data_IF_010546343823
#
_entry.id   IF_010546343823
#
_cell.length_a   1.000
_cell.length_b   1.000
_cell.length_c   1.000
_cell.angle_alpha   90.00
_cell.angle_beta   90.00
_cell.angle_gamma   90.00
#
_symmetry.space_group_name_H-M   'P 1'
#
loop_
_entity.id
_entity.type
_entity.pdbx_description
1 polymer ?
#
# COMPACT_ATOMS: atom_id res chain seq x y z
N UNK A 1 -18.61 -10.27 8.92
CA UNK A 1 -18.18 -9.82 7.74
C UNK A 1 -17.15 -9.00 8.19
N UNK A 2 -16.14 -8.85 7.87
CA UNK A 2 -14.70 -8.05 7.97
C UNK A 2 -15.01 -6.51 7.83
N UNK A 3 -14.58 -5.61 8.69
CA UNK A 3 -14.58 -4.79 8.96
C UNK A 3 -14.10 -3.70 7.35
N UNK A 4 -14.66 -2.38 7.10
CA UNK A 4 -14.22 -2.39 5.62
C UNK A 4 -12.77 -1.07 6.35
N UNK A 5 -11.99 -0.60 5.18
CA UNK A 5 -11.10 0.14 5.19
C UNK A 5 -11.66 1.51 5.06
N UNK A 6 -10.81 2.26 5.68
CA UNK A 6 -11.38 3.96 5.83
C UNK A 6 -11.24 4.33 3.92
N UNK A 7 -12.55 5.03 3.39
CA UNK A 7 -12.81 5.99 2.24
C UNK A 7 -11.70 7.03 1.92
N UNK A 8 -11.33 6.66 0.79
CA UNK A 8 -10.06 7.43 0.08
C UNK A 8 -9.76 7.46 -0.80
N UNK A 9 -9.56 8.73 -1.60
CA UNK A 9 -9.22 8.94 -3.01
C UNK A 9 -7.64 8.33 -3.52
N UNK A 10 -6.97 8.60 -2.81
CA UNK A 10 -5.43 8.39 -2.72
C UNK A 10 -4.71 8.03 -1.51
N UNK A 11 -3.89 7.10 -1.83
CA UNK A 11 -3.16 6.44 -0.76
C UNK A 11 -1.62 7.33 -0.75
N UNK A 12 -0.76 7.49 0.18
CA UNK A 12 0.86 7.79 -0.27
C UNK A 12 1.34 6.48 0.65
N UNK A 13 2.21 6.31 0.24
CA UNK A 13 3.15 5.42 0.60
C UNK A 13 4.72 6.08 1.17
N UNK A 14 5.22 6.72 2.35
CA UNK A 14 6.23 7.56 2.65
C UNK A 14 7.27 5.98 2.35
N UNK A 15 8.38 6.35 1.73
CA UNK A 15 9.30 5.05 2.04
C UNK A 15 10.31 5.67 3.22
N UNK A 16 10.09 4.65 4.17
CA UNK A 16 10.98 4.22 5.44
C UNK A 16 11.91 4.07 5.47
N UNK A 17 12.95 4.54 5.79
CA UNK A 17 14.34 4.38 6.35
C UNK A 17 15.02 3.06 6.71
N UNK A 18 13.95 3.00 7.48
CA UNK A 18 14.11 1.26 8.29
C UNK A 18 12.91 0.11 8.27
N UNK A 19 12.98 -0.61 8.50
CA UNK A 19 11.79 -1.92 8.18
C UNK A 19 10.83 -1.61 9.83
N UNK A 20 9.85 -1.90 9.08
CA UNK A 20 8.50 -1.54 10.34
C UNK A 20 8.13 -2.22 11.40
N UNK A 21 8.91 -3.14 11.69
CA UNK A 21 9.50 -3.97 12.70
C UNK A 21 10.22 -3.32 13.59
N UNK A 22 11.09 -2.26 13.31
CA UNK A 22 11.40 -1.50 14.00
C UNK A 22 10.82 -0.02 14.29
N UNK A 23 9.58 -0.08 14.48
CA UNK A 23 9.13 1.11 14.68
C UNK A 23 8.81 0.61 16.25
N UNK A 24 8.15 1.94 16.83
CA UNK A 24 7.96 2.27 18.30
C UNK A 24 6.18 1.98 18.40
N UNK A 25 5.50 1.79 18.82
CA UNK A 25 4.21 2.38 18.57
C UNK A 25 3.11 2.67 18.20
N UNK A 26 4.13 4.28 18.72
CA UNK A 26 3.78 4.87 18.06
C UNK A 26 4.76 5.93 17.50
N UNK A 27 4.79 6.14 15.73
CA UNK A 27 5.87 6.94 15.74
C UNK A 27 5.45 8.37 15.14
N UNK A 28 5.96 9.50 15.43
CA UNK A 28 5.93 10.64 15.37
C UNK A 28 7.23 11.72 14.13
N UNK A 29 6.79 11.63 12.70
CA UNK A 29 7.74 12.37 11.95
C UNK A 29 7.33 13.52 11.63
N UNK A 30 7.24 14.73 12.21
CA UNK A 30 7.07 16.14 11.46
C UNK A 30 6.64 15.65 9.79
N UNK A 31 7.50 15.61 9.05
CA UNK A 31 6.98 15.23 7.53
C UNK A 31 6.14 14.62 7.20
N UNK A 32 5.75 13.60 7.74
CA UNK A 32 4.48 13.13 7.92
C UNK A 32 3.15 13.59 7.85
N UNK A 33 3.59 14.08 9.45
CA UNK A 33 2.61 14.67 10.09
C UNK A 33 1.67 15.82 9.40
N UNK A 34 2.52 16.56 9.00
CA UNK A 34 2.86 17.84 7.76
C UNK A 34 1.90 17.45 6.78
N UNK A 35 2.19 16.08 5.64
CA UNK A 35 1.78 16.14 5.02
C UNK A 35 0.27 15.46 5.20
N UNK A 36 0.48 14.68 6.42
CA UNK A 36 -1.12 14.05 6.20
C UNK A 36 -2.47 15.30 6.54
N UNK A 37 -1.80 16.15 7.43
CA UNK A 37 -2.55 17.70 8.06
C UNK A 37 -3.78 18.00 6.24
N UNK A 38 -2.30 18.47 5.16
CA UNK A 38 -2.38 18.83 3.80
C UNK A 38 -3.57 17.38 3.06
N UNK A 39 -3.09 16.49 2.78
CA UNK A 39 -3.40 15.87 2.05
C UNK A 39 -5.08 15.15 2.61
N UNK A 40 -5.34 15.00 3.77
CA UNK A 40 -6.63 14.74 4.45
C UNK A 40 -7.79 15.33 4.06
N UNK A 41 -7.57 16.58 3.83
CA UNK A 41 -8.21 17.83 3.13
C UNK A 41 -9.68 17.93 2.18
N UNK A 42 -8.52 16.92 1.27
CA UNK A 42 -9.03 16.57 -0.40
C UNK A 42 -9.29 14.59 0.01
N UNK A 43 -8.92 13.61 1.15
CA UNK A 43 -9.71 12.55 0.83
C UNK A 43 -8.37 11.41 0.44
N UNK A 44 -7.36 11.93 1.22
CA UNK A 44 -5.80 11.22 1.04
C UNK A 44 -5.19 10.66 2.40
N UNK A 45 -4.75 9.67 2.49
CA UNK A 45 -4.57 9.02 3.74
C UNK A 45 -2.25 8.74 3.36
N UNK A 46 -1.70 9.12 4.44
CA UNK A 46 -0.31 8.50 4.25
C UNK A 46 -0.01 7.72 5.66
N UNK A 47 0.84 6.57 4.91
CA UNK A 47 1.03 5.91 5.73
C UNK A 47 3.26 5.58 5.66
N UNK A 48 3.82 4.84 6.16
CA UNK A 48 4.83 4.78 6.47
C UNK A 48 5.03 3.04 5.35
N UNK A 49 5.89 3.25 4.32
CA UNK A 49 6.15 1.35 3.97
C UNK A 49 7.51 1.27 3.77
N UNK A 50 8.09 0.12 3.66
CA UNK A 50 9.43 -0.22 3.95
C UNK A 50 9.34 -1.28 3.00
N UNK A 51 9.65 -1.03 1.57
CA UNK A 51 10.38 -2.11 0.34
C UNK A 51 11.52 -2.08 0.20
N UNK A 52 12.30 -2.57 1.12
CA UNK A 52 13.75 -2.26 0.53
C UNK A 52 14.78 -1.30 0.66
N UNK A 53 16.00 -1.63 0.43
CA UNK A 53 16.93 -0.15 0.57
C UNK A 53 17.73 -0.29 1.49
N UNK A 54 18.88 0.52 1.75
CA UNK A 54 19.62 0.88 3.03
C UNK A 54 18.93 1.82 3.89
N UNK A 55 19.49 0.74 5.32
CA UNK A 55 18.93 1.38 6.80
C UNK A 55 19.45 2.23 7.28
N UNK A 56 18.56 3.34 7.38
CA UNK A 56 18.94 4.86 7.75
C UNK A 56 18.25 5.60 9.10
N UNK A 57 18.12 6.38 9.84
CA UNK A 57 17.57 7.18 10.50
C UNK A 57 17.18 8.24 10.46
N UNK A 58 16.73 8.39 9.37
CA UNK A 58 16.96 10.37 8.75
C UNK A 58 15.71 9.91 8.14
N UNK A 59 14.71 10.63 8.82
CA UNK A 59 12.99 10.84 8.40
C UNK A 59 12.90 12.01 7.94
N UNK A 60 14.00 13.09 7.52
CA UNK A 60 13.34 14.47 7.37
C UNK A 60 13.36 14.49 5.66
N UNK A 61 14.00 13.95 5.35
CA UNK A 61 13.86 13.43 3.74
C UNK A 61 14.05 12.11 3.61
N UNK A 62 12.69 11.87 2.61
CA UNK A 62 12.06 10.67 2.17
C UNK A 62 11.59 10.56 0.52
N UNK A 63 11.88 9.78 -0.13
CA UNK A 63 10.67 9.18 -1.34
C UNK A 63 9.26 8.88 -0.93
N UNK A 64 8.48 8.68 -1.86
CA UNK A 64 6.89 8.03 -1.59
C UNK A 64 6.56 8.00 -2.90
N UNK A 65 5.43 6.71 -2.91
CA UNK A 65 4.39 6.29 -4.02
C UNK A 65 3.33 6.60 -3.23
N UNK A 66 2.42 7.88 -4.60
CA UNK A 66 1.07 8.35 -4.14
C UNK A 66 0.11 7.09 -5.55
N UNK A 67 -0.85 6.43 -4.47
CA UNK A 67 -2.28 5.71 -5.94
C UNK A 67 -2.63 6.75 -6.08
N UNK A 68 -3.85 6.95 -6.62
CA UNK A 68 -4.99 7.36 -7.02
C UNK A 68 -6.11 6.67 -7.28
N UNK A 69 -7.45 7.17 -7.58
CA UNK A 69 -8.53 6.18 -7.18
C UNK A 69 -9.04 6.43 -8.85
N UNK A 70 -8.38 7.37 -9.31
CA UNK A 70 -8.27 7.09 -11.19
C UNK A 70 -7.39 6.35 -11.44
N UNK A 71 -6.48 5.75 -11.13
CA UNK A 71 -5.87 4.57 -11.55
C UNK A 71 -4.44 5.03 -11.90
N UNK A 72 -3.87 6.44 -11.53
CA UNK A 72 -2.69 6.42 -11.72
C UNK A 72 -2.07 6.65 -10.74
N UNK A 73 -0.90 6.73 -10.50
CA UNK A 73 0.35 7.04 -9.72
C UNK A 73 1.23 8.29 -10.08
N UNK A 74 2.11 8.74 -8.93
CA UNK A 74 2.92 9.88 -8.52
C UNK A 74 4.21 9.21 -8.13
N UNK A 75 5.13 9.17 -8.47
CA UNK A 75 6.67 9.04 -7.56
C UNK A 75 7.33 10.12 -7.41
N UNK A 76 7.17 10.54 -6.30
CA UNK A 76 7.95 11.11 -5.40
C UNK A 76 9.36 11.01 -5.53
N UNK A 77 10.57 11.31 -5.81
CA UNK A 77 11.77 11.02 -5.45
C UNK A 77 12.18 11.65 -4.33
N UNK A 78 11.68 12.83 -3.86
CA UNK A 78 12.12 13.67 -2.53
C UNK A 78 11.11 14.35 -1.97
N UNK A 79 10.70 13.98 -0.81
CA UNK A 79 9.10 15.01 -0.16
C UNK A 79 10.60 15.21 1.03
N UNK A 80 10.25 16.75 1.30
CA UNK A 80 11.17 17.35 2.49
C UNK A 80 9.91 18.10 3.27
N UNK A 81 10.33 19.28 3.77
CA UNK A 81 9.31 19.91 4.64
C UNK A 81 9.23 21.66 4.20
N UNK A 82 10.47 21.61 3.48
CA UNK A 82 10.70 22.75 2.09
C UNK A 82 9.52 22.49 0.83
N UNK A 83 9.84 21.41 0.48
CA UNK A 83 8.66 21.00 -0.76
C UNK A 83 7.68 20.81 -0.50
N UNK A 84 6.88 20.41 0.53
CA UNK A 84 5.81 19.53 1.23
C UNK A 84 4.60 20.68 0.09
N UNK A 85 4.21 21.76 0.28
CA UNK A 85 3.76 22.53 -0.51
C UNK A 85 3.46 22.01 -2.29
N UNK A 86 4.49 22.19 -2.82
CA UNK A 86 4.80 21.71 -3.80
C UNK A 86 3.95 20.47 -4.56
N UNK A 87 4.75 19.36 -3.52
CA UNK A 87 4.18 18.05 -3.83
C UNK A 87 3.01 18.01 -3.53
N UNK A 88 1.95 18.35 -2.69
CA UNK A 88 0.90 18.51 -2.51
C UNK A 88 -0.13 18.98 -3.53
N UNK A 89 0.19 19.74 -4.34
CA UNK A 89 -0.27 20.61 -5.31
C UNK A 89 0.42 19.33 -6.48
N UNK A 90 1.28 18.38 -6.89
CA UNK A 90 1.18 17.63 -7.73
C UNK A 90 0.66 16.22 -7.80
N UNK A 91 0.44 15.95 -6.76
CA UNK A 91 -0.80 15.35 -5.98
C UNK A 91 -2.45 15.46 -6.26
N UNK A 92 -2.40 16.76 -6.29
CA UNK A 92 -3.74 17.50 -6.75
C UNK A 92 -4.21 17.47 -7.98
N UNK A 93 -2.86 17.86 -8.73
CA UNK A 93 -2.98 18.04 -9.71
C UNK A 93 -3.14 16.15 -10.99
N UNK A 94 -2.69 15.63 -10.43
CA UNK A 94 -2.29 14.44 -10.39
C UNK A 94 -3.63 13.40 -10.35
N UNK A 95 -4.33 13.13 -9.11
CA UNK A 95 -5.75 13.14 -9.04
C UNK A 95 -7.13 13.94 -9.60
N UNK A 96 -6.96 15.26 -10.33
CA UNK A 96 -7.81 15.97 -11.02
C UNK A 96 -8.02 15.46 -12.46
N UNK A 97 -6.44 14.80 -12.83
CA UNK A 97 -6.34 14.48 -14.07
C UNK A 97 -5.65 14.83 -15.12
N UNK A 98 -5.17 16.12 -14.51
CA UNK A 98 -4.32 17.66 -15.30
C UNK A 98 -2.65 17.15 -15.29
N UNK A 99 -2.23 16.63 -13.99
CA UNK A 99 -0.89 15.90 -13.52
C UNK A 99 -0.14 15.13 -14.43
N UNK A 100 0.93 14.98 -14.31
CA UNK A 100 1.77 13.83 -14.83
C UNK A 100 1.54 12.63 -13.79
N UNK A 101 1.42 11.34 -14.53
CA UNK A 101 1.40 10.35 -13.98
C UNK A 101 3.00 9.86 -14.28
N UNK A 102 3.30 8.93 -12.82
CA UNK A 102 4.59 7.94 -13.49
C UNK A 102 3.34 6.56 -13.80
N UNK A 103 4.41 6.07 -15.10
CA UNK A 103 4.18 4.82 -15.51
C UNK A 103 5.31 4.18 -14.59
N UNK A 104 4.41 2.76 -14.04
CA UNK A 104 4.98 1.85 -13.48
C UNK A 104 4.19 0.83 -13.47
N UNK A 105 4.80 -0.12 -14.22
CA UNK A 105 3.93 -1.54 -14.37
C UNK A 105 3.97 -2.23 -13.15
N UNK A 106 4.62 -2.20 -12.35
CA UNK A 106 4.59 -2.93 -10.97
C UNK A 106 3.18 -2.90 -10.12
N UNK A 107 3.05 -3.93 -9.36
CA UNK A 107 2.16 -4.82 -8.54
C UNK A 107 2.39 -4.08 -7.17
N UNK A 108 2.21 -3.45 -6.43
CA UNK A 108 2.69 -2.98 -4.88
C UNK A 108 1.88 -3.97 -4.40
N UNK A 109 2.55 -4.64 -3.09
CA UNK A 109 1.85 -5.68 -2.32
C UNK A 109 2.20 -5.20 -0.88
N UNK A 110 1.64 -4.48 -0.01
CA UNK A 110 1.83 -3.26 1.53
C UNK A 110 1.42 -4.66 2.11
N UNK A 111 1.97 -5.35 3.27
CA UNK A 111 1.50 -6.32 4.28
C UNK A 111 1.31 -4.80 5.21
N UNK A 112 0.49 -4.96 6.18
CA UNK A 112 0.80 -4.40 7.51
C UNK A 112 1.44 -5.59 9.10
N UNK A 113 2.97 -5.02 8.92
CA UNK A 113 3.93 -5.78 9.91
C UNK A 113 4.33 -5.07 11.09
N UNK A 114 3.48 -3.46 11.75
CA UNK A 114 3.48 -2.77 12.65
C UNK A 114 3.35 -3.94 13.91
N UNK A 115 4.10 -4.65 14.33
CA UNK A 115 4.51 -5.20 15.57
C UNK A 115 3.88 -4.92 16.75
N UNK A 116 4.78 -3.39 17.15
CA UNK A 116 4.52 -2.93 18.17
C UNK A 116 3.46 -1.80 18.53
N UNK A 117 2.59 -2.05 17.91
CA UNK A 117 1.38 -1.51 17.68
C UNK A 117 0.29 -2.75 17.75
N UNK A 118 0.65 -3.29 17.62
CA UNK A 118 -0.29 -4.80 17.45
C UNK A 118 0.00 -6.18 17.37
N UNK A 119 -0.03 -7.08 18.42
CA UNK A 119 0.86 -7.95 18.03
C UNK A 119 0.38 -8.87 16.70
N UNK A 120 -0.56 -9.25 16.36
CA UNK A 120 -1.25 -9.61 15.39
C UNK A 120 -0.45 -9.65 14.16
N UNK A 121 -0.57 -8.26 13.76
CA UNK A 121 0.16 -7.34 12.85
C UNK A 121 1.81 -7.45 12.52
N UNK A 122 2.40 -7.72 14.01
CA UNK A 122 4.04 -8.55 13.84
C UNK A 122 4.07 -9.59 13.40
N UNK A 123 3.36 -10.67 13.85
CA UNK A 123 2.96 -12.23 13.51
C UNK A 123 2.32 -12.66 12.22
N UNK A 124 1.12 -12.57 12.68
CA UNK A 124 0.53 -13.02 11.25
C UNK A 124 0.76 -12.11 10.26
N UNK A 125 0.93 -10.88 9.90
CA UNK A 125 0.89 -9.83 9.09
C UNK A 125 2.82 -10.22 8.42
N UNK A 126 3.80 -10.79 9.58
CA UNK A 126 5.19 -11.05 8.89
C UNK A 126 4.62 -12.35 8.34
N UNK A 127 3.93 -13.62 9.25
CA UNK A 127 3.52 -14.99 8.17
C UNK A 127 3.41 -14.62 6.68
N UNK A 128 2.58 -13.60 6.85
CA UNK A 128 1.43 -13.39 5.52
C UNK A 128 2.89 -12.41 4.27
N UNK A 129 3.58 -11.89 4.85
CA UNK A 129 4.43 -11.38 4.01
C UNK A 129 5.78 -11.91 3.69
N UNK A 130 5.74 -12.80 4.01
CA UNK A 130 6.98 -13.77 4.37
C UNK A 130 6.73 -14.99 2.99
N UNK A 131 5.33 -15.21 3.21
CA UNK A 131 4.49 -16.37 2.45
C UNK A 131 4.70 -15.98 1.12
N UNK A 132 4.28 -14.72 1.36
CA UNK A 132 3.80 -13.65 -0.02
C UNK A 132 5.07 -13.42 -0.93
N UNK A 133 6.29 -12.84 -0.60
CA UNK A 133 7.73 -13.44 -1.34
C UNK A 133 8.28 -14.28 -1.59
N UNK A 134 7.72 -15.81 -0.82
CA UNK A 134 8.41 -16.82 -1.25
C UNK A 134 7.76 -17.17 -2.62
N UNK A 135 6.40 -16.79 -2.58
CA UNK A 135 5.39 -17.31 -3.37
C UNK A 135 5.81 -16.51 -4.78
N UNK A 136 5.94 -15.43 -4.67
CA UNK A 136 6.15 -14.30 -5.66
C UNK A 136 7.59 -14.68 -6.38
N UNK A 137 8.83 -15.22 -5.85
CA UNK A 137 10.21 -15.04 -6.30
C UNK A 137 10.45 -16.66 -6.61
N UNK A 138 9.57 -17.81 -6.70
CA UNK A 138 9.11 -18.60 -7.43
C UNK A 138 8.34 -19.02 -8.38
N UNK A 139 7.61 -18.31 -8.51
CA UNK A 139 6.71 -17.91 -9.53
C UNK A 139 7.83 -16.83 -10.63
N UNK A 140 8.17 -15.73 -10.12
CA UNK A 140 9.12 -15.10 -11.30
C UNK A 140 10.52 -15.92 -11.61
N UNK A 141 10.85 -16.89 -10.92
CA UNK A 141 11.58 -17.59 -11.22
C UNK A 141 11.18 -18.47 -12.62
N UNK A 142 10.40 -18.94 -12.12
CA UNK A 142 9.83 -20.05 -13.25
C UNK A 142 9.45 -19.60 -14.65
N UNK A 143 8.65 -18.08 -14.09
CA UNK A 143 8.55 -17.29 -15.50
C UNK A 143 8.99 -16.14 -15.26
N UNK A 144 9.66 -15.39 -15.84
CA UNK A 144 10.50 -14.08 -15.62
C UNK A 144 9.99 -12.81 -16.09
N UNK A 145 9.10 -13.53 -17.07
CA UNK A 145 8.48 -12.18 -17.77
C UNK A 145 6.84 -12.20 -18.00
N UNK A 146 6.68 -12.92 -16.71
CA UNK A 146 5.04 -12.99 -16.16
C UNK A 146 4.85 -12.40 -15.39
N UNK A 147 3.73 -12.03 -15.02
CA UNK A 147 2.69 -10.97 -14.33
C UNK A 147 3.68 -11.28 -12.65
N UNK A 148 3.93 -12.39 -11.97
CA UNK A 148 4.17 -12.29 -10.87
C UNK A 148 5.47 -11.86 -10.82
N UNK A 149 6.54 -11.83 -11.68
CA UNK A 149 8.03 -10.76 -11.51
C UNK A 149 7.33 -9.44 -11.72
N UNK A 150 6.08 -8.66 -11.72
CA UNK A 150 6.44 -7.24 -11.41
C UNK A 150 5.65 -6.49 -10.52
N UNK A 151 5.35 -8.39 -9.74
CA UNK A 151 4.73 -7.94 -8.09
C UNK A 151 6.39 -7.90 -7.04
N UNK A 152 6.02 -6.70 -6.47
CA UNK A 152 7.11 -6.14 -5.06
C UNK A 152 6.25 -6.15 -3.90
N UNK A 153 7.07 -6.62 -2.75
CA UNK A 153 6.46 -7.12 -1.87
C UNK A 153 7.15 -6.23 -0.87
N UNK A 154 6.56 -4.71 -0.21
CA UNK A 154 6.98 -4.03 0.80
C UNK A 154 6.37 -4.77 1.94
N UNK A 155 6.06 -3.76 3.31
CA UNK A 155 5.63 -4.14 4.77
C UNK A 155 5.15 -2.38 4.95
N UNK A 156 4.51 -2.04 5.69
CA UNK A 156 3.25 -0.90 5.50
C UNK A 156 3.04 -0.85 7.52
N UNK A 157 3.17 0.80 8.13
CA UNK A 157 2.38 0.92 9.33
C UNK A 157 0.98 0.43 9.68
N UNK A 158 0.78 1.11 10.83
CA UNK A 158 0.17 0.22 10.77
C UNK A 158 -1.13 0.69 9.76
N UNK A 159 -2.01 0.03 9.50
CA UNK A 159 -3.67 0.86 8.90
C UNK A 159 -4.44 0.82 9.51
N UNK A 160 -4.89 0.35 10.72
CA UNK A 160 -5.87 -0.20 11.30
C UNK A 160 -6.50 -1.51 11.04
N UNK A 161 -7.70 -1.68 11.74
CA UNK A 161 -8.60 -3.03 11.51
C UNK A 161 -7.56 -4.35 11.67
N UNK A 162 -6.73 -4.24 12.91
CA UNK A 162 -5.60 -5.18 13.73
C UNK A 162 -6.67 -6.47 13.55
N UNK A 163 -8.04 -6.80 13.99
CA UNK A 163 -8.72 -8.11 14.53
C UNK A 163 -8.88 -8.36 13.11
N UNK A 164 -8.43 -8.07 12.22
CA UNK A 164 -8.83 -8.64 10.80
C UNK A 164 -6.92 -9.16 10.29
N UNK A 165 -6.22 -9.06 11.02
CA UNK A 165 -4.60 -9.10 10.30
C UNK A 165 -4.56 -11.09 10.10
N UNK A 166 -3.89 -10.77 8.78
CA UNK A 166 -3.23 -9.68 8.21
C UNK A 166 -3.77 -9.16 7.39
N UNK A 167 -3.59 -7.68 7.36
CA UNK A 167 -3.46 -7.06 6.23
C UNK A 167 -3.47 -6.72 4.99
N UNK A 168 -3.32 -6.99 3.79
CA UNK A 168 -2.82 -6.91 2.45
C UNK A 168 -3.56 -5.72 1.84
N UNK A 169 -2.56 -5.24 1.30
CA UNK A 169 -3.05 -3.75 0.41
C UNK A 169 -2.46 -3.99 -0.94
N UNK A 170 -3.08 -4.00 -2.28
CA UNK A 170 -2.93 -4.52 -3.47
C UNK A 170 -3.06 -3.14 -4.36
N UNK A 171 -1.93 -2.22 -4.68
CA UNK A 171 -1.59 -1.03 -5.57
C UNK A 171 -1.46 -1.27 -6.67
N UNK A 172 -1.30 -0.71 -8.12
CA UNK A 172 -2.50 0.48 -7.97
C UNK A 172 -3.70 0.52 -7.75
N UNK A 173 -4.14 -1.00 -7.99
CA UNK A 173 -6.19 -1.09 -7.75
C UNK A 173 -6.63 -0.67 -6.47
N UNK A 174 -5.85 -0.71 -5.82
CA UNK A 174 -6.43 -0.15 -4.28
C UNK A 174 -6.84 -1.11 -3.36
N UNK A 175 -7.03 -2.39 -3.65
CA UNK A 175 -7.67 -3.72 -2.91
C UNK A 175 -7.37 -3.65 -1.44
N UNK A 176 -8.08 -3.76 -0.82
CA UNK A 176 -7.68 -4.31 0.59
C UNK A 176 -7.89 -5.62 1.03
N UNK A 177 -7.46 -6.41 1.62
CA UNK A 177 -7.69 -7.83 2.41
C UNK A 177 -7.40 -8.10 3.68
N UNK A 178 -8.09 -8.56 4.33
CA UNK A 178 -8.35 -8.99 5.54
C UNK A 178 -8.24 -10.40 6.36
N UNK A 179 -7.81 -10.88 7.18
CA UNK A 179 -7.82 -12.69 7.72
C UNK A 179 -7.07 -13.30 6.90
N UNK A 180 -5.91 -12.63 6.05
CA UNK A 180 -4.80 -13.56 5.68
C UNK A 180 -4.81 -14.49 6.22
N UNK A 181 -4.04 -15.30 5.98
CA UNK A 181 -2.83 -16.61 6.35
C UNK A 181 -1.84 -16.64 5.36
N UNK A 182 -0.80 -17.88 5.71
CA UNK A 182 0.57 -18.72 4.69
C UNK A 182 -0.83 -19.27 3.63
N UNK A 183 -1.47 -19.96 3.94
CA UNK A 183 -2.63 -21.06 3.13
C UNK A 183 -3.41 -20.07 2.15
N UNK A 184 -3.78 -18.91 2.11
CA UNK A 184 -4.42 -17.89 1.47
C UNK A 184 -3.70 -17.72 0.11
N UNK A 185 -1.68 -17.64 0.35
CA UNK A 185 -1.21 -16.57 -0.54
C UNK A 185 -1.37 -16.95 -1.96
N UNK A 186 -1.62 -18.39 -2.58
CA UNK A 186 -1.34 -18.58 -3.76
C UNK A 186 -2.53 -18.68 -4.60
N UNK A 187 -3.58 -18.78 -3.80
CA UNK A 187 -4.61 -18.30 -4.47
C UNK A 187 -4.91 -16.48 -4.64
N UNK A 188 -4.48 -16.15 -3.09
CA UNK A 188 -4.28 -14.56 -3.67
C UNK A 188 -3.43 -14.15 -4.57
N UNK A 189 -2.19 -14.78 -4.93
CA UNK A 189 -1.43 -14.26 -5.79
C UNK A 189 -1.75 -14.31 -7.54
N UNK A 190 -2.76 -15.79 -7.52
CA UNK A 190 -3.55 -15.77 -8.73
C UNK A 190 -4.27 -14.91 -8.83
N UNK A 191 -5.39 -14.41 -8.16
CA UNK A 191 -6.35 -13.55 -8.45
C UNK A 191 -5.84 -12.45 -8.15
N UNK A 192 -4.41 -11.72 -7.76
CA UNK A 192 -3.89 -10.47 -8.46
C UNK A 192 -3.28 -10.13 -10.00
N UNK A 193 -2.90 -11.36 -10.03
CA UNK A 193 -2.42 -11.41 -11.23
C UNK A 193 -3.35 -11.55 -12.48
N UNK A 194 -4.48 -11.97 -12.01
CA UNK A 194 -5.62 -12.29 -12.79
C UNK A 194 -6.20 -10.67 -13.28
N UNK A 195 -6.01 -10.33 -11.94
CA UNK A 195 -6.72 -8.90 -12.17
C UNK A 195 -6.19 -7.49 -12.71
N UNK A 196 -4.43 -7.64 -12.31
CA UNK A 196 -3.70 -7.40 -13.50
C UNK A 196 -3.39 -7.10 -14.54
N UNK A 197 -3.89 -7.93 -15.56
CA UNK A 197 -4.33 -8.56 -16.34
C UNK A 197 -5.41 -7.84 -17.44
N UNK A 198 -6.27 -7.26 -16.15
CA UNK A 198 -7.00 -6.50 -17.28
C UNK A 198 -7.20 -4.65 -17.28
N UNK A 199 -7.91 -4.09 -17.61
CA UNK A 199 -8.14 -3.25 -17.49
C UNK A 199 -8.49 -2.46 -16.43
N UNK A 200 -7.83 -1.29 -14.95
CA UNK A 200 -8.64 -1.00 -14.23
C UNK A 200 -10.04 -0.75 -13.68
N UNK A 201 -10.81 -0.76 -13.29
CA UNK A 201 -12.24 -0.04 -13.18
C UNK A 201 -12.82 -0.34 -11.52
N UNK A 202 -13.30 0.85 -11.43
CA UNK A 202 -13.85 0.49 -9.59
C UNK A 202 -14.85 -0.59 -9.42
N UNK A 203 -15.60 -0.68 -10.63
CA UNK A 203 -17.15 -1.71 -10.74
C UNK A 203 -16.19 -3.51 -10.86
N UNK A 204 -14.92 -3.64 -10.79
CA UNK A 204 -14.67 -4.61 -10.48
C UNK A 204 -15.43 -5.50 -9.59
N UNK A 205 -15.72 -6.79 -9.80
CA UNK A 205 -15.75 -7.76 -8.40
C UNK A 205 -14.57 -7.69 -7.17
N UNK A 206 -15.18 -7.75 -6.23
CA UNK A 206 -14.09 -7.82 -4.89
C UNK A 206 -12.98 -8.73 -5.54
N UNK A 207 -11.41 -8.71 -5.26
CA UNK A 207 -10.53 -9.10 -5.15
C UNK A 207 -10.82 -11.18 -4.93
N UNK A 208 -10.81 -10.87 -3.47
CA UNK A 208 -11.02 -12.27 -2.50
C UNK A 208 -12.40 -12.20 -1.68
N UNK A 209 -13.76 -12.47 -1.97
CA UNK A 209 -15.11 -11.94 -1.29
C UNK A 209 -15.01 -12.21 -0.52
N UNK A 210 -14.71 -13.21 0.23
CA UNK A 210 -14.40 -13.82 2.19
C UNK A 210 -13.09 -12.95 2.88
N UNK A 211 -12.25 -12.31 2.38
CA UNK A 211 -11.04 -11.81 2.74
C UNK A 211 -11.28 -10.13 2.42
N UNK A 212 -11.91 -9.50 1.48
CA UNK A 212 -12.30 -8.09 0.98
C UNK A 212 -12.39 -7.60 1.95
N UNK A 213 -12.08 -6.16 2.11
CA UNK A 213 -12.26 -5.31 3.32
C UNK A 213 -12.54 -3.51 2.44
N UNK A 214 -12.61 -3.71 0.97
CA UNK A 214 -12.86 -2.26 0.04
C UNK A 214 -11.91 -2.10 -0.64
N UNK A 215 -12.32 -1.19 -1.73
CA UNK A 215 -11.25 -0.34 -2.60
C UNK A 215 -11.43 0.80 -2.63
N UNK A 216 -9.73 1.54 -2.76
CA UNK A 216 -10.02 3.02 -3.15
C UNK A 216 -10.66 3.26 -4.13
N UNK A 217 -11.23 4.67 -3.88
CA UNK A 217 -12.33 5.11 -4.02
C UNK A 217 -13.83 4.97 -3.81
N UNK A 218 -14.10 3.51 -3.04
CA UNK A 218 -15.68 3.28 -2.93
C UNK A 218 -15.87 3.93 -1.51
N UNK A 219 -17.27 4.70 -1.42
CA UNK A 219 -17.62 5.09 0.09
C UNK A 219 -17.63 3.50 0.92
N UNK A 220 -17.57 4.19 2.43
CA UNK A 220 -18.00 2.95 3.03
C UNK A 220 -19.37 2.35 2.84
N UNK A 221 -20.03 2.32 2.45
CA UNK A 221 -21.50 1.60 2.10
C UNK A 221 -21.28 0.72 0.98
N UNK A 222 -20.35 1.03 -0.03
CA UNK A 222 -20.20 0.53 -1.13
C UNK A 222 -19.19 -0.60 -1.28
N UNK A 223 -18.11 -0.62 0.49
CA UNK A 223 -17.92 -1.58 0.54
C UNK A 223 -18.62 -2.70 1.12
#
# INVERSE_FOLDING_TARGET
MLGTMPPHLCYVFLQSPQPISRFPSRLMVPIQRALQLKVTKWGALVNWAFYGGPVSENFDEVSAKAFFANGKMLDISRLTMSNLDMVEEQMRDCLSGNGASSFDDAIHLYVCTHGARDCRCGTTGKDVAEALRREISARSEADPKGLASRCTVGEVGHVGGHQYAANLLVYPHGEWLGSLTPVHIPTTVDKIIELASKPFSIHNPPLLPSNWRGRMGLSKEAQ
#
